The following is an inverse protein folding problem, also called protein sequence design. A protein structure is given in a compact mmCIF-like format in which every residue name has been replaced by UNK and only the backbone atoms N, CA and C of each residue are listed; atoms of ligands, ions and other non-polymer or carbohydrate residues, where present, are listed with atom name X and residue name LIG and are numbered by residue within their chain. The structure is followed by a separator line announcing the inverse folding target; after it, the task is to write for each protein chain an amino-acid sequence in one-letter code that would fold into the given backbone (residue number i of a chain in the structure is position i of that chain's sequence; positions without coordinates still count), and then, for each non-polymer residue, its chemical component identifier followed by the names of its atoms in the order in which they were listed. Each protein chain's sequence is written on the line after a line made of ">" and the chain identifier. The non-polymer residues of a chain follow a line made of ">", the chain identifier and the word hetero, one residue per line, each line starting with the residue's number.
data_IF_726896376812
#
_entry.id   IF_726896376812
#
_cell.length_a   1.000
_cell.length_b   1.000
_cell.length_c   1.000
_cell.angle_alpha   90.00
_cell.angle_beta   90.00
_cell.angle_gamma   90.00
#
_symmetry.space_group_name_H-M   'P 1'
#
loop_
_entity.id
_entity.type
_entity.pdbx_description
1 polymer ?
#
# COMPACT_ATOMS: atom_id res chain seq x y z
N UNK A 1 -21.58 -13.29 -10.41
CA UNK A 1 -20.15 -12.60 -9.43
C UNK A 1 -19.64 -13.82 -8.70
N UNK A 2 -18.29 -14.59 -8.67
CA UNK A 2 -17.56 -14.42 -7.68
C UNK A 2 -17.51 -13.74 -6.37
N UNK A 3 -18.01 -14.55 -5.51
CA UNK A 3 -17.67 -13.97 -4.05
C UNK A 3 -16.33 -13.26 -3.84
N UNK A 4 -15.28 -14.01 -4.23
CA UNK A 4 -14.07 -13.01 -3.79
C UNK A 4 -14.11 -11.81 -4.45
N UNK A 5 -14.84 -11.43 -5.39
CA UNK A 5 -13.88 -9.97 -6.17
C UNK A 5 -15.03 -8.87 -5.03
N UNK A 6 -16.04 -9.38 -4.21
CA UNK A 6 -16.36 -8.26 -3.25
C UNK A 6 -15.80 -7.85 -2.56
N UNK A 7 -15.19 -8.52 -2.09
CA UNK A 7 -14.71 -8.55 -0.44
C UNK A 7 -13.57 -6.86 -0.29
N UNK A 8 -13.75 -5.94 0.67
CA UNK A 8 -12.93 -4.89 1.09
C UNK A 8 -11.68 -5.28 1.59
N UNK A 9 -11.11 -5.19 1.52
CA UNK A 9 -9.43 -4.53 1.85
C UNK A 9 -9.25 -3.33 2.46
N UNK A 10 -8.36 -2.97 3.42
CA UNK A 10 -7.92 -2.29 4.31
C UNK A 10 -6.23 -2.82 4.25
N UNK A 11 -5.30 -2.46 4.03
CA UNK A 11 -4.31 -2.30 3.76
C UNK A 11 -3.49 -1.06 4.34
N UNK A 12 -2.70 -1.55 5.19
CA UNK A 12 -1.62 -0.37 6.11
C UNK A 12 -0.18 -0.66 5.81
N UNK A 13 0.84 -0.15 5.67
CA UNK A 13 2.09 -0.73 4.81
C UNK A 13 3.13 1.01 5.31
N UNK A 14 4.29 0.60 6.07
CA UNK A 14 5.29 1.20 5.89
C UNK A 14 6.56 1.34 4.88
N UNK A 15 7.35 2.09 4.66
CA UNK A 15 8.37 1.59 3.69
C UNK A 15 10.12 2.09 4.79
N UNK A 16 10.71 1.16 5.07
CA UNK A 16 11.93 1.98 5.25
C UNK A 16 13.15 1.81 5.00
N UNK A 17 14.08 2.95 4.93
CA UNK A 17 13.91 3.73 6.09
C UNK A 17 13.10 4.67 6.30
N UNK A 18 12.86 5.16 7.56
CA UNK A 18 11.73 6.15 7.83
C UNK A 18 13.02 7.31 7.85
N UNK A 19 12.26 8.36 7.23
CA UNK A 19 13.36 9.66 7.03
C UNK A 19 12.07 10.41 8.07
N UNK A 20 12.58 11.40 9.10
CA UNK A 20 11.80 12.13 9.71
C UNK A 20 11.52 13.68 8.90
N UNK A 21 10.62 14.22 8.88
CA UNK A 21 10.16 15.55 8.22
C UNK A 21 9.69 14.92 7.13
N UNK A 22 10.07 14.55 6.04
CA UNK A 22 9.13 14.12 4.64
C UNK A 22 9.68 12.80 4.16
N UNK A 23 8.76 12.22 3.52
CA UNK A 23 8.70 10.72 2.89
C UNK A 23 9.95 11.06 2.02
N UNK A 24 11.21 9.86 1.95
CA UNK A 24 11.65 9.48 1.05
C UNK A 24 11.48 9.32 -0.32
N UNK A 25 12.28 9.41 -1.45
CA UNK A 25 11.75 8.70 -2.64
C UNK A 25 10.82 6.78 -2.92
N UNK A 26 11.92 6.28 -1.22
CA UNK A 26 11.21 4.54 -1.78
C UNK A 26 9.91 4.54 -1.00
N UNK A 27 9.02 6.00 -0.33
CA UNK A 27 7.85 5.96 -0.20
C UNK A 27 7.22 6.52 -1.28
N UNK A 28 7.55 7.96 -1.34
CA UNK A 28 6.92 8.30 -2.22
C UNK A 28 6.52 7.61 -3.86
N UNK A 29 7.45 6.78 -4.40
CA UNK A 29 7.48 5.36 -5.48
C UNK A 29 6.30 4.69 -4.47
N UNK A 30 6.43 4.23 -3.61
CA UNK A 30 5.67 3.12 -3.28
C UNK A 30 3.61 3.64 -3.41
N UNK A 31 3.68 4.74 -2.74
CA UNK A 31 2.65 4.96 -2.58
C UNK A 31 2.16 5.35 -4.09
N UNK A 32 3.02 6.12 -5.03
CA UNK A 32 2.68 6.26 -6.54
C UNK A 32 2.66 5.50 -7.29
N UNK A 33 3.07 4.00 -7.09
CA UNK A 33 3.01 2.83 -7.60
C UNK A 33 1.09 2.31 -6.93
N UNK A 34 1.23 2.14 -6.15
CA UNK A 34 -0.58 1.93 -5.92
C UNK A 34 -1.62 2.37 -6.26
N UNK A 35 -1.05 3.95 -6.16
CA UNK A 35 -2.10 4.90 -6.91
C UNK A 35 -2.48 4.54 -8.43
N UNK A 36 -1.36 4.22 -9.12
CA UNK A 36 -1.06 3.66 -10.38
C UNK A 36 -2.22 2.72 -10.90
N UNK A 37 -2.11 1.69 -9.44
CA UNK A 37 -3.02 0.27 -9.55
C UNK A 37 -4.74 0.41 -9.04
N UNK A 38 -5.04 1.78 -9.18
CA UNK A 38 -6.11 1.58 -8.72
C UNK A 38 -6.85 2.59 -7.14
N UNK A 39 -5.49 2.73 -6.59
CA UNK A 39 -6.94 2.92 -4.82
C UNK A 39 -5.80 4.21 -4.44
N UNK A 40 -6.45 4.64 -3.22
CA UNK A 40 -6.41 5.87 -3.07
C UNK A 40 -5.69 6.35 -1.77
N UNK A 41 -4.23 6.32 -1.43
CA UNK A 41 -3.49 6.24 -0.78
C UNK A 41 -3.90 7.68 0.82
N UNK A 42 -4.38 7.26 1.64
CA UNK A 42 -3.81 7.93 2.91
C UNK A 42 -2.93 8.18 3.48
N UNK A 43 -2.20 9.36 3.90
CA UNK A 43 -1.27 8.87 4.68
C UNK A 43 -1.38 9.73 6.13
N UNK A 44 -1.39 8.38 7.16
CA UNK A 44 -1.17 8.64 8.62
C UNK A 44 -0.29 8.78 9.21
N UNK A 45 0.06 8.69 10.90
CA UNK A 45 0.91 9.73 11.51
C UNK A 45 1.67 8.89 11.24
N UNK A 46 1.34 7.23 11.74
CA UNK A 46 2.18 6.35 11.79
C UNK A 46 2.37 5.28 10.32
N UNK A 47 1.44 5.17 9.84
CA UNK A 47 1.46 4.54 8.51
C UNK A 47 0.48 4.68 7.05
N UNK A 48 1.01 4.59 6.09
CA UNK A 48 -0.39 4.93 4.90
C UNK A 48 -1.13 4.02 5.26
N UNK A 49 -2.16 4.02 3.98
CA UNK A 49 -3.47 3.51 4.05
C UNK A 49 -3.77 3.29 3.10
N UNK A 50 -5.06 2.38 2.59
CA UNK A 50 -5.46 2.56 1.46
C UNK A 50 -6.91 1.15 1.67
N UNK A 51 -8.25 1.43 1.08
CA UNK A 51 -9.26 0.21 1.32
C UNK A 51 -9.44 0.31 -0.15
N UNK A 52 -9.87 -0.96 -0.87
CA UNK A 52 -10.40 -1.51 -1.95
C UNK A 52 -10.51 -2.74 -2.03
N UNK A 53 -11.37 -3.15 -3.07
CA UNK A 53 -11.87 -4.55 -3.78
C UNK A 53 -10.41 -5.63 -3.65
N UNK A 54 -10.64 -6.28 -3.32
CA UNK A 54 -9.75 -7.59 -2.84
C UNK A 54 -8.74 -7.77 -4.35
N UNK A 55 -9.18 -7.59 -5.57
CA UNK A 55 -8.67 -7.99 -7.11
C UNK A 55 -7.44 -6.80 -6.99
N UNK A 56 -8.05 -5.33 -6.90
CA UNK A 56 -7.57 -4.32 -6.92
C UNK A 56 -6.42 -3.89 -5.69
N UNK A 57 -6.88 -4.11 -4.33
CA UNK A 57 -6.11 -4.06 -3.21
C UNK A 57 -4.87 -4.51 -3.40
N UNK A 58 -4.81 -6.37 -3.68
CA UNK A 58 -3.97 -7.19 -3.95
C UNK A 58 -2.87 -6.57 -4.91
N UNK A 59 -3.51 -6.16 -6.34
CA UNK A 59 -2.78 -5.58 -7.34
C UNK A 59 -1.96 -4.18 -6.72
N UNK A 60 -2.19 -3.60 -6.16
CA UNK A 60 -1.91 -2.30 -5.31
C UNK A 60 -0.69 -2.69 -4.58
N UNK A 61 -0.76 -3.78 -3.70
CA UNK A 61 0.15 -4.01 -2.61
C UNK A 61 1.83 -4.68 -3.40
N UNK A 62 0.86 -5.70 -4.47
CA UNK A 62 2.35 -5.77 -5.10
C UNK A 62 3.49 -4.84 -6.13
N UNK A 63 2.27 -3.74 -6.67
CA UNK A 63 2.65 -2.88 -7.27
C UNK A 63 4.18 -1.94 -6.27
N UNK A 64 3.70 -1.85 -5.20
CA UNK A 64 4.11 -0.90 -4.24
C UNK A 64 5.23 -1.22 -3.01
N UNK A 65 5.19 -2.35 -3.68
CA UNK A 65 6.53 -3.40 -2.83
C UNK A 65 7.66 -3.36 -3.63
N UNK A 66 7.33 -3.66 -4.88
CA UNK A 66 8.24 -3.91 -6.36
C UNK A 66 9.12 -2.21 -6.29
N UNK A 67 7.79 -0.78 -6.30
CA UNK A 67 8.32 -0.27 -6.11
C UNK A 67 9.17 0.61 -5.26
N UNK A 68 8.76 0.57 -4.08
CA UNK A 68 10.18 0.42 -2.42
C UNK A 68 11.02 -0.08 -2.91
N UNK A 69 11.19 -0.94 -3.34
CA UNK A 69 12.67 -2.21 -3.29
C UNK A 69 12.97 -1.13 -4.22
N UNK A 70 12.62 -1.11 -5.86
CA UNK A 70 13.34 -0.37 -6.67
C UNK A 70 13.97 0.76 -6.25
N UNK A 71 12.98 1.42 -5.24
CA UNK A 71 13.74 2.86 -4.71
C UNK A 71 14.19 2.98 -3.50
N UNK A 72 15.17 2.22 -3.15
CA UNK A 72 15.96 2.06 -1.82
C UNK A 72 15.50 1.61 -0.79
N UNK A 73 14.20 1.20 -0.77
CA UNK A 73 13.73 0.64 0.57
C UNK A 73 14.44 -0.45 1.22
N UNK A 74 14.35 -0.76 2.40
CA UNK A 74 15.21 -1.73 3.33
C UNK A 74 14.13 -2.63 3.64
N UNK A 75 13.01 -2.13 4.13
CA UNK A 75 11.73 -3.34 5.05
C UNK A 75 10.55 -2.25 4.30
N UNK A 76 9.81 -3.49 3.81
CA UNK A 76 7.84 -2.48 3.91
C UNK A 76 7.49 -3.92 4.55
N UNK A 77 6.50 -2.97 5.32
CA UNK A 77 5.73 -3.85 6.52
C UNK A 77 4.48 -3.55 6.18
N UNK A 78 3.48 -4.77 5.95
CA UNK A 78 2.28 -4.40 5.21
C UNK A 78 1.49 -5.23 6.08
N UNK A 79 0.26 -5.00 6.33
CA UNK A 79 -0.76 -5.54 7.57
C UNK A 79 -2.08 -5.23 6.44
N UNK A 80 -2.85 -6.56 6.22
CA UNK A 80 -3.66 -6.55 5.16
C UNK A 80 -4.98 -7.21 5.92
N UNK A 81 -6.00 -6.60 6.41
CA UNK A 81 -7.38 -7.11 7.05
C UNK A 81 -8.70 -6.87 5.87
N UNK A 82 -9.68 -7.52 6.17
CA UNK A 82 -10.85 -7.56 5.17
C UNK A 82 -11.54 -7.20 6.10
N UNK A 83 -12.48 -6.46 5.53
CA UNK A 83 -13.45 -5.45 6.42
C UNK A 83 -14.63 -5.74 6.21
N UNK A 84 -14.84 -6.42 5.27
CA UNK A 84 -16.74 -7.12 5.60
C UNK A 84 -16.75 -8.33 5.66
N UNK A 85 -17.70 -8.86 6.84
CA UNK A 85 -18.25 -10.06 7.40
C UNK A 85 -18.18 -11.30 6.12
#
# INVERSE_FOLDING_TARGET
>A
MNPYDVRVIRVEFTVEPFVEGQPGPHVLAAVSAAETAGVSVEFGPFASEFEAESTTAFAAVSALIESAYANGATHVNIHIEKLDA
#
